data_IF_810918103716
#
_entry.id   IF_810918103716
#
_cell.length_a   1.000
_cell.length_b   1.000
_cell.length_c   1.000
_cell.angle_alpha   90.00
_cell.angle_beta   90.00
_cell.angle_gamma   90.00
#
_symmetry.space_group_name_H-M   'P 1'
#
loop_
_entity.id
_entity.type
_entity.pdbx_description
1 polymer ?
#
# COMPACT_ATOMS: atom_id res chain seq x y z
N UNK A 1 -9.49 14.12 14.99
CA UNK A 1 -8.31 13.86 14.59
C UNK A 1 -8.22 12.16 15.09
N UNK A 2 -8.39 11.05 14.11
CA UNK A 2 -8.33 9.78 14.99
C UNK A 2 -7.65 9.16 15.69
N UNK A 3 -7.48 8.46 17.18
CA UNK A 3 -6.53 8.50 18.02
C UNK A 3 -5.95 6.97 17.78
N UNK A 4 -4.40 6.44 18.34
CA UNK A 4 -3.79 5.68 18.12
C UNK A 4 -4.74 4.63 18.14
N UNK A 5 -5.47 4.31 19.30
CA UNK A 5 -6.75 3.16 18.87
C UNK A 5 -7.49 2.38 18.15
N UNK A 6 -7.87 3.93 17.06
CA UNK A 6 -8.43 3.89 15.92
C UNK A 6 -7.96 3.32 15.17
N UNK A 7 -6.60 4.19 14.02
CA UNK A 7 -5.88 4.11 13.60
C UNK A 7 -5.50 2.40 13.21
N UNK A 8 -5.70 2.00 14.67
CA UNK A 8 -5.39 0.21 14.94
C UNK A 8 -6.53 -0.45 14.33
N UNK A 9 -7.56 -0.16 14.61
CA UNK A 9 -8.84 -0.86 13.78
C UNK A 9 -9.65 -0.59 12.54
N UNK A 10 -8.61 0.39 11.94
CA UNK A 10 -8.93 0.84 10.63
C UNK A 10 -8.05 -0.57 10.10
N UNK A 11 -6.65 -0.50 10.56
CA UNK A 11 -5.88 -0.88 9.77
C UNK A 11 -6.24 -2.36 10.03
N UNK A 12 -6.44 -3.11 10.95
CA UNK A 12 -7.25 -4.22 11.02
C UNK A 12 -8.63 -4.32 9.98
N UNK A 13 -9.07 -3.71 10.15
CA UNK A 13 -10.35 -3.91 8.90
C UNK A 13 -10.22 -3.51 7.72
N UNK A 14 -9.31 -3.12 7.51
CA UNK A 14 -8.36 -2.48 6.20
C UNK A 14 -7.56 -4.10 5.46
N UNK A 15 -7.20 -4.38 6.46
CA UNK A 15 -5.85 -6.03 6.31
C UNK A 15 -7.53 -6.87 6.46
N UNK A 16 -8.38 -7.03 6.97
CA UNK A 16 -9.33 -7.91 6.55
C UNK A 16 -10.05 -8.08 5.29
N UNK A 17 -10.16 -6.59 4.81
CA UNK A 17 -11.20 -6.41 3.53
C UNK A 17 -10.25 -6.46 2.59
N UNK A 18 -8.18 -6.51 2.80
CA UNK A 18 -8.24 -5.91 1.32
C UNK A 18 -6.68 -7.04 1.52
N UNK A 19 -6.69 -7.73 2.54
CA UNK A 19 -5.40 -8.64 3.33
C UNK A 19 -5.42 -9.82 1.54
N UNK A 20 -4.44 -10.04 1.39
CA UNK A 20 -4.14 -11.33 0.23
C UNK A 20 -5.07 -11.12 -0.98
N UNK A 21 -5.50 -10.13 -1.49
CA UNK A 21 -6.04 -9.47 -2.42
C UNK A 21 -4.94 -8.95 -4.04
N UNK A 22 -5.12 -8.77 -4.99
CA UNK A 22 -4.70 -8.22 -5.79
C UNK A 22 -4.87 -6.94 -6.04
N UNK A 23 -3.99 -6.02 -6.51
CA UNK A 23 -4.39 -4.88 -6.41
C UNK A 23 -5.07 -4.19 -8.00
N UNK A 24 -6.19 -4.49 -8.23
CA UNK A 24 -6.44 -4.97 -9.89
C UNK A 24 -6.85 -2.64 -10.68
N UNK A 25 -6.20 -1.93 -9.46
CA UNK A 25 -6.61 -0.34 -9.96
C UNK A 25 -5.79 0.65 -8.76
N UNK A 26 -5.14 1.82 -9.46
CA UNK A 26 -4.86 2.82 -8.38
C UNK A 26 -5.21 4.13 -8.75
N UNK A 27 -5.35 4.81 -8.07
CA UNK A 27 -5.89 5.70 -8.10
C UNK A 27 -5.13 7.36 -7.60
N UNK A 28 -4.32 7.84 -7.63
CA UNK A 28 -3.69 8.99 -6.56
C UNK A 28 -4.76 10.16 -6.86
N UNK A 29 -5.21 11.00 -5.67
CA UNK A 29 -5.46 12.42 -5.48
C UNK A 29 -4.43 13.49 -5.36
N UNK A 30 -3.60 13.20 -4.51
CA UNK A 30 -2.41 14.41 -4.50
C UNK A 30 -2.07 14.42 -4.80
N UNK A 31 -1.15 15.49 -4.90
CA UNK A 31 0.05 16.28 -6.48
C UNK A 31 1.04 15.21 -6.10
N UNK A 32 1.81 14.72 -4.83
CA UNK A 32 2.90 13.83 -4.61
C UNK A 32 2.69 12.03 -5.20
N UNK A 33 1.53 12.00 -4.92
CA UNK A 33 1.05 10.56 -5.01
C UNK A 33 1.05 10.48 -6.64
N UNK A 34 0.22 11.32 -6.87
CA UNK A 34 0.08 11.91 -8.63
C UNK A 34 1.48 11.63 -9.37
N UNK A 35 1.82 12.05 -9.04
CA UNK A 35 3.71 12.22 -9.43
C UNK A 35 4.36 11.12 -9.98
N UNK A 36 4.45 10.65 -8.29
CA UNK A 36 4.66 9.38 -8.06
C UNK A 36 4.23 8.06 -9.35
N UNK A 37 2.77 8.00 -8.96
CA UNK A 37 2.10 7.57 -10.43
C UNK A 37 2.31 7.53 -11.48
N UNK A 38 2.92 8.42 -12.04
CA UNK A 38 3.03 9.28 -13.61
C UNK A 38 4.53 8.52 -13.56
N UNK A 39 5.75 8.43 -12.37
CA UNK A 39 6.74 8.34 -12.30
C UNK A 39 7.14 6.36 -12.20
N UNK A 40 6.24 5.97 -11.96
CA UNK A 40 5.85 4.46 -11.50
C UNK A 40 4.57 3.51 -11.77
N UNK A 41 4.59 3.92 -13.62
CA UNK A 41 3.23 3.46 -13.95
C UNK A 41 3.05 1.87 -13.54
N UNK A 42 1.76 1.21 -13.52
CA UNK A 42 1.69 -0.25 -12.83
C UNK A 42 2.25 -0.88 -12.13
N UNK A 43 3.40 -0.11 -11.35
CA UNK A 43 4.39 -1.61 -10.52
C UNK A 43 3.49 -1.99 -9.55
N UNK A 44 2.91 -1.38 -9.07
CA UNK A 44 1.79 -2.14 -7.85
C UNK A 44 0.72 -2.77 -8.46
N UNK A 45 0.16 -2.66 -9.68
CA UNK A 45 -1.14 -3.61 -10.51
C UNK A 45 -0.67 -4.73 -10.53
N UNK A 46 -1.28 -5.61 -10.41
CA UNK A 46 -1.32 -7.45 -10.26
C UNK A 46 -0.77 -7.72 -9.16
N UNK A 47 -0.12 -6.66 -7.97
CA UNK A 47 0.75 -7.38 -6.71
C UNK A 47 -0.10 -7.58 -5.49
N UNK A 48 -0.13 -8.53 -5.12
CA UNK A 48 -0.81 -8.99 -3.64
C UNK A 48 -0.60 -8.28 -2.27
N UNK A 49 -1.54 -7.65 -2.03
CA UNK A 49 -1.11 -6.95 -0.43
C UNK A 49 -0.93 -7.83 0.33
N UNK A 50 -0.01 -7.82 1.11
CA UNK A 50 0.19 -8.91 2.23
C UNK A 50 -0.31 -8.73 3.05
N UNK A 51 -0.60 -7.34 3.78
CA UNK A 51 -1.06 -7.33 4.58
C UNK A 51 -1.02 -5.28 5.27
N UNK A 52 -2.13 -5.40 5.87
CA UNK A 52 -2.28 -3.60 6.46
C UNK A 52 -1.90 -3.33 7.83
N UNK A 53 -0.86 -2.67 8.09
CA UNK A 53 -0.69 -2.70 9.48
C UNK A 53 -0.91 -1.41 9.92
N UNK A 54 -1.11 -0.80 10.94
CA UNK A 54 -0.92 0.60 11.34
C UNK A 54 0.19 0.96 11.89
N UNK A 55 1.47 1.85 11.75
CA UNK A 55 2.34 2.79 12.47
C UNK A 55 2.19 3.96 12.67
N UNK A 56 2.21 4.28 14.25
CA UNK A 56 1.69 5.46 14.87
C UNK A 56 0.61 5.85 14.25
N UNK A 57 0.25 7.00 13.72
CA UNK A 57 -0.90 7.49 13.02
C UNK A 57 -1.11 7.39 11.60
N UNK A 58 -0.22 6.60 11.06
CA UNK A 58 -0.12 6.11 9.80
C UNK A 58 -0.61 4.74 9.41
N UNK A 59 -1.30 4.50 8.49
CA UNK A 59 -1.25 3.02 7.66
C UNK A 59 -0.26 2.68 6.71
N UNK A 60 0.00 1.47 6.95
CA UNK A 60 0.81 1.10 5.98
C UNK A 60 0.97 -0.35 5.18
N UNK A 61 0.81 -0.32 3.84
CA UNK A 61 0.27 -1.39 3.40
C UNK A 61 1.54 -1.86 2.84
N UNK A 62 1.83 -3.49 3.31
CA UNK A 62 2.65 -4.17 2.71
C UNK A 62 2.34 -5.14 1.41
N UNK A 63 3.56 -4.57 0.18
CA UNK A 63 2.44 -5.61 -0.47
C UNK A 63 4.22 -6.93 -1.04
N UNK A 64 3.96 -7.41 -1.95
CA UNK A 64 4.10 -8.74 -2.46
C UNK A 64 6.05 -8.17 -3.01
N UNK A 65 6.98 -8.61 -1.95
CA UNK A 65 8.39 -8.03 -2.74
C UNK A 65 8.30 -8.35 -3.98
N UNK A 66 8.59 -7.37 -5.07
CA UNK A 66 8.94 -7.48 -6.32
C UNK A 66 10.29 -7.66 -6.63
N UNK A 67 10.81 -9.13 -6.22
CA UNK A 67 11.83 -9.40 -7.00
C UNK A 67 11.75 -8.93 -8.69
N UNK A 68 12.51 -7.66 -8.76
CA UNK A 68 12.68 -7.06 -9.59
C UNK A 68 13.51 -7.93 -10.65
N UNK A 69 13.33 -8.75 -11.83
CA UNK A 69 14.22 -9.26 -12.35
C UNK A 69 15.19 -9.17 -12.75
N UNK A 70 16.15 -7.30 -12.99
CA UNK A 70 16.85 -7.32 -12.62
C UNK A 70 17.69 -6.27 -11.72
N UNK A 71 17.33 -6.74 -10.11
CA UNK A 71 17.79 -7.27 -9.05
C UNK A 71 17.66 -5.63 -8.23
N UNK A 72 16.82 -4.52 -8.11
CA UNK A 72 16.66 -3.40 -7.82
C UNK A 72 16.33 -3.51 -6.40
N UNK A 73 16.85 -3.48 -5.41
CA UNK A 73 15.46 -3.23 -4.25
C UNK A 73 15.42 -1.59 -4.10
N UNK A 74 14.19 -1.39 -3.82
CA UNK A 74 13.36 0.04 -3.83
C UNK A 74 13.45 -0.01 -1.91
N UNK A 75 14.62 1.04 -1.62
CA UNK A 75 14.66 1.39 -0.33
C UNK A 75 13.60 2.82 0.40
#
# INVERSE_FOLDING_TARGET
MPERPEVRRFADALNQAVGGKPIVSLLARTKTAKAWEKEHPSVLLNRRIERVRSHGKHLVGLIDSFLDPFGGFIS
#
